data_IF_703503582690
#
_entry.id   IF_703503582690
#
_cell.length_a   1.000
_cell.length_b   1.000
_cell.length_c   1.000
_cell.angle_alpha   90.00
_cell.angle_beta   90.00
_cell.angle_gamma   90.00
#
_symmetry.space_group_name_H-M   'P 1'
#
loop_
_entity.id
_entity.type
_entity.pdbx_description
1 polymer ?
#
# COMPACT_ATOMS: atom_id res chain seq x y z
N UNK A 1 3.18 3.00 10.29
CA UNK A 1 2.76 3.02 8.42
C UNK A 1 2.82 1.84 7.31
N UNK A 2 4.26 2.52 7.36
CA UNK A 2 4.94 1.06 6.25
C UNK A 2 4.61 -0.16 6.57
N UNK A 3 4.55 -0.66 7.98
CA UNK A 3 4.39 -2.25 7.63
C UNK A 3 2.92 -2.63 7.12
N UNK A 4 2.64 -2.00 7.79
CA UNK A 4 0.75 -2.20 7.07
C UNK A 4 0.90 -2.07 5.72
N UNK A 5 1.30 -1.20 5.11
CA UNK A 5 1.04 -1.07 3.57
C UNK A 5 1.95 -2.47 3.20
N UNK A 6 2.99 -2.63 3.64
CA UNK A 6 3.45 -4.23 2.77
C UNK A 6 2.84 -5.02 3.02
N UNK A 7 1.82 -5.14 4.18
CA UNK A 7 1.37 -6.24 4.80
C UNK A 7 0.36 -6.54 3.93
N UNK A 8 -0.61 -5.14 3.47
CA UNK A 8 -1.92 -4.80 2.47
C UNK A 8 -1.31 -5.34 1.15
N UNK A 9 0.37 -4.87 0.90
CA UNK A 9 0.62 -5.03 -0.88
C UNK A 9 0.78 -6.92 -1.05
N UNK A 10 1.33 -7.45 0.36
CA UNK A 10 1.80 -8.87 0.02
C UNK A 10 0.33 -9.50 -0.69
N UNK A 11 -0.51 -9.29 0.34
CA UNK A 11 -1.74 -9.74 0.08
C UNK A 11 -2.69 -9.74 -0.93
N UNK A 12 -3.09 -8.34 -1.30
CA UNK A 12 -3.19 -8.14 -2.55
C UNK A 12 -2.40 -8.81 -4.09
N UNK A 13 -1.15 -9.25 -3.65
CA UNK A 13 -0.08 -9.98 -4.35
C UNK A 13 -0.76 -11.46 -4.80
N UNK A 14 -0.85 -11.58 -3.43
CA UNK A 14 -1.32 -13.06 -3.13
C UNK A 14 -2.68 -13.59 -4.18
N UNK A 15 -3.42 -12.57 -3.86
CA UNK A 15 -4.89 -12.78 -4.66
C UNK A 15 -3.97 -12.45 -6.40
N UNK A 16 -3.95 -11.57 -6.35
CA UNK A 16 -3.66 -11.18 -7.98
C UNK A 16 -2.82 -11.59 -8.93
N UNK A 17 -1.55 -12.48 -7.99
CA UNK A 17 -0.73 -13.02 -9.30
C UNK A 17 -1.38 -14.59 -9.93
N UNK A 18 -2.01 -15.59 -8.99
CA UNK A 18 -3.08 -16.26 -9.57
C UNK A 18 -3.89 -16.25 -10.50
N UNK A 19 -4.65 -14.77 -10.49
CA UNK A 19 -5.54 -14.34 -11.16
C UNK A 19 -6.87 -14.55 -10.69
N UNK A 20 -6.89 -14.47 -9.04
CA UNK A 20 -8.75 -14.61 -7.87
C UNK A 20 -9.25 -13.13 -8.39
N UNK A 21 -8.21 -12.37 -9.08
CA UNK A 21 -8.40 -11.11 -8.74
C UNK A 21 -7.91 -10.19 -9.93
N UNK A 22 -8.74 -9.39 -10.38
CA UNK A 22 -7.72 -8.78 -11.37
C UNK A 22 -7.20 -7.16 -10.59
N UNK A 23 -5.90 -6.63 -11.66
CA UNK A 23 -5.05 -5.99 -11.39
C UNK A 23 -6.24 -4.57 -10.93
N UNK A 24 -6.99 -4.10 -11.80
CA UNK A 24 -7.90 -2.71 -11.21
C UNK A 24 -8.56 -3.29 -9.87
N UNK A 25 -9.32 -4.02 -9.82
CA UNK A 25 -9.74 -4.60 -8.27
C UNK A 25 -8.81 -4.79 -7.29
N UNK A 26 -7.76 -5.42 -7.38
CA UNK A 26 -6.58 -5.26 -6.46
C UNK A 26 -6.14 -3.71 -6.15
N UNK A 27 -6.34 -2.83 -7.84
CA UNK A 27 -6.12 -1.58 -6.47
C UNK A 27 -7.43 -1.05 -6.01
N UNK A 28 -8.43 -1.58 -5.97
CA UNK A 28 -10.02 -0.97 -5.28
C UNK A 28 -9.87 -1.35 -3.56
N UNK A 29 -9.05 -2.83 -3.80
CA UNK A 29 -8.94 -3.37 -2.20
C UNK A 29 -7.51 -2.84 -2.05
N UNK A 30 -6.66 -1.78 -2.34
CA UNK A 30 -5.70 -1.34 -1.47
C UNK A 30 -6.29 0.09 -1.43
N UNK A 31 -7.05 0.96 -2.19
CA UNK A 31 -7.45 1.67 -1.12
C UNK A 31 -8.32 2.12 -0.12
N UNK A 32 -9.46 1.01 -0.39
CA UNK A 32 -10.29 0.73 0.78
C UNK A 32 -9.24 -0.02 2.11
N UNK A 33 -8.18 -1.05 2.24
CA UNK A 33 -7.26 -0.66 2.85
C UNK A 33 -6.22 0.66 3.53
N UNK A 34 -6.25 1.32 2.72
CA UNK A 34 -5.84 2.91 2.95
C UNK A 34 -6.28 3.24 3.68
N UNK A 35 -7.54 3.39 3.53
CA UNK A 35 -8.73 4.07 3.93
C UNK A 35 -8.94 3.13 6.03
N UNK A 36 -8.65 1.61 5.50
CA UNK A 36 -8.72 1.50 6.84
C UNK A 36 -7.91 1.53 8.17
N UNK A 37 -6.46 1.75 7.62
CA UNK A 37 -5.33 1.85 8.02
C UNK A 37 -5.19 3.10 8.57
N UNK A 38 -5.28 4.42 8.27
CA UNK A 38 -5.36 5.70 8.51
C UNK A 38 -6.88 5.97 9.96
N UNK A 39 -8.32 5.13 9.24
CA UNK A 39 -8.96 4.96 10.48
C UNK A 39 -8.13 4.37 11.76
N UNK A 40 -7.89 2.99 11.82
CA UNK A 40 -7.18 2.58 12.77
C UNK A 40 -6.25 3.31 13.33
N UNK A 41 -5.77 3.64 12.85
CA UNK A 41 -4.19 5.17 13.19
C UNK A 41 -5.14 6.00 14.57
N UNK A 42 -5.99 6.97 13.52
CA UNK A 42 -6.56 7.69 14.42
C UNK A 42 -7.24 7.38 15.67
N UNK A 43 -8.36 6.22 15.18
CA UNK A 43 -8.87 5.26 16.90
C UNK A 43 -7.34 5.24 18.05
N UNK A 44 -6.96 4.40 17.26
CA UNK A 44 -5.93 3.66 18.25
C UNK A 44 -4.59 4.06 18.94
N UNK A 45 -3.99 4.98 17.36
CA UNK A 45 -2.47 4.96 17.70
C UNK A 45 -2.48 6.81 17.92
N UNK A 46 -3.23 7.15 19.17
CA UNK A 46 -2.93 8.69 19.47
C UNK A 46 -1.87 9.41 18.69
N UNK A 47 -2.68 9.62 17.76
CA UNK A 47 -2.09 10.60 16.67
C UNK A 47 -0.55 11.55 17.39
N UNK A 48 -1.33 12.19 18.05
CA UNK A 48 -0.37 12.95 19.02
C UNK A 48 1.03 12.94 18.90
N UNK A 49 1.41 11.31 19.53
CA UNK A 49 3.33 11.00 19.20
C UNK A 49 3.46 11.16 17.79
N UNK A 50 3.02 10.62 16.84
CA UNK A 50 3.23 10.87 14.96
C UNK A 50 3.54 12.62 15.21
N UNK A 51 2.62 13.12 15.56
CA UNK A 51 2.24 14.53 15.40
C UNK A 51 3.55 15.58 16.03
N UNK A 52 3.83 15.01 17.57
CA UNK A 52 5.00 16.22 17.71
C UNK A 52 6.72 15.97 16.60
N UNK A 53 6.82 14.66 16.14
CA UNK A 53 7.99 14.75 15.56
C UNK A 53 7.44 15.19 13.99
N UNK A 54 6.81 15.24 13.23
CA UNK A 54 6.70 15.88 12.01
C UNK A 54 6.32 17.83 12.33
N UNK A 55 5.59 17.78 13.01
CA UNK A 55 5.10 19.54 13.34
C UNK A 55 6.57 19.76 13.31
N UNK A 56 7.12 19.46 14.41
CA UNK A 56 8.69 20.37 14.39
C UNK A 56 9.43 20.07 12.98
N UNK A 57 9.01 19.48 12.16
CA UNK A 57 9.80 19.43 11.12
C UNK A 57 9.33 20.19 9.59
N UNK A 58 8.25 21.02 9.99
CA UNK A 58 7.19 21.81 9.09
C UNK A 58 6.56 21.33 8.64
N UNK A 59 6.27 19.81 7.57
CA UNK A 59 5.32 19.46 7.07
C UNK A 59 4.26 18.82 7.27
N UNK A 60 3.04 19.48 6.49
CA UNK A 60 1.54 18.85 6.74
C UNK A 60 1.93 17.51 6.85
N UNK A 61 1.02 16.81 7.95
CA UNK A 61 0.79 15.09 7.79
C UNK A 61 -0.26 14.90 7.22
N UNK A 62 -1.12 15.05 6.46
CA UNK A 62 -1.83 14.61 5.21
C UNK A 62 -1.38 14.21 4.04
N UNK A 63 0.04 15.18 3.78
CA UNK A 63 0.60 15.06 2.99
C UNK A 63 1.67 13.71 3.09
N UNK A 64 1.98 13.39 4.39
CA UNK A 64 3.59 12.54 4.58
C UNK A 64 2.30 10.59 4.45
N UNK A 65 0.99 10.96 4.63
CA UNK A 65 0.12 9.81 4.68
C UNK A 65 0.16 9.12 2.85
N UNK A 66 -0.55 10.80 2.42
CA UNK A 66 -0.52 10.85 0.80
C UNK A 66 0.64 10.16 -0.43
N UNK A 67 1.81 11.05 0.72
CA UNK A 67 3.10 10.25 -0.24
C UNK A 67 3.30 8.72 0.11
N UNK A 68 2.93 8.33 1.33
CA UNK A 68 3.68 6.86 1.93
C UNK A 68 2.34 6.14 0.89
N UNK A 69 1.39 6.54 0.66
CA UNK A 69 0.40 5.45 -0.20
C UNK A 69 0.40 5.97 -1.50
N UNK A 70 1.11 6.98 -2.31
CA UNK A 70 1.67 6.95 -3.70
C UNK A 70 2.33 6.04 -3.89
N UNK A 71 3.69 6.27 -2.60
CA UNK A 71 4.56 5.59 -2.96
C UNK A 71 4.76 3.92 -2.95
N UNK A 72 3.71 3.48 -1.96
CA UNK A 72 3.16 1.56 -1.74
C UNK A 72 2.42 1.46 -3.18
N UNK A 73 1.81 2.54 -3.61
CA UNK A 73 0.88 1.86 -4.64
C UNK A 73 1.94 1.64 -5.84
N UNK A 74 2.82 3.00 -6.62
CA UNK A 74 3.55 2.60 -7.35
C UNK A 74 4.39 1.76 -6.93
N UNK A 75 4.99 1.16 -6.21
CA UNK A 75 5.78 0.00 -5.97
C UNK A 75 5.15 -1.41 -5.95
N UNK A 76 4.04 -1.32 -5.31
CA UNK A 76 3.36 -2.38 -5.60
C UNK A 76 2.80 -2.49 -6.94
N UNK A 77 2.32 -1.52 -7.90
CA UNK A 77 2.62 -1.50 -9.71
C UNK A 77 3.25 -2.66 -10.21
N UNK A 78 4.63 -2.17 -9.93
CA UNK A 78 6.24 -2.18 -10.50
C UNK A 78 6.06 -3.58 -10.07
N UNK A 79 5.98 -3.88 -8.88
CA UNK A 79 6.25 -5.54 -8.60
C UNK A 79 5.26 -6.38 -9.14
N UNK A 80 4.43 -6.23 -9.20
CA UNK A 80 2.40 -7.28 -9.94
C UNK A 80 3.61 -7.20 -11.32
N UNK A 81 3.82 -5.81 -12.06
CA UNK A 81 3.81 -5.60 -13.39
C UNK A 81 5.24 -7.04 -13.42
N UNK A 82 6.04 -6.83 -12.75
CA UNK A 82 7.56 -7.54 -13.03
C UNK A 82 7.29 -9.09 -13.20
N UNK A 83 6.34 -9.33 -11.61
CA UNK A 83 5.96 -10.64 -11.17
C UNK A 83 5.42 -11.66 -12.35
N UNK A 84 4.43 -10.55 -13.19
CA UNK A 84 3.43 -11.15 -14.20
C UNK A 84 4.15 -11.23 -15.56
N UNK A 85 4.60 -10.44 -15.67
CA UNK A 85 6.06 -10.39 -16.86
C UNK A 85 6.75 -11.98 -16.69
N UNK A 86 7.27 -12.12 -15.22
CA UNK A 86 8.25 -13.16 -14.82
C UNK A 86 7.61 -14.77 -15.22
N UNK A 87 6.52 -14.79 -14.50
CA UNK A 87 5.30 -15.70 -14.28
C UNK A 87 5.00 -16.33 -16.05
N UNK A 88 4.66 -15.11 -16.86
CA UNK A 88 4.43 -15.26 -18.53
C UNK A 88 5.54 -16.06 -19.45
N UNK A 89 6.62 -15.60 -18.88
CA UNK A 89 7.81 -16.15 -19.36
C UNK A 89 8.33 -17.49 -18.47
N UNK A 90 7.94 -18.04 -17.65
CA UNK A 90 8.20 -19.08 -16.91
C UNK A 90 6.73 -20.22 -17.94
N UNK A 91 5.87 -19.33 -18.15
CA UNK A 91 5.12 -20.51 -18.44
C UNK A 91 5.17 -20.83 -20.39
N UNK A 92 5.70 -20.12 -20.73
CA UNK A 92 6.30 -20.31 -22.32
C UNK A 92 7.46 -21.38 -22.52
N UNK A 93 8.11 -20.96 -21.39
CA UNK A 93 9.39 -21.95 -21.74
C UNK A 93 9.01 -23.53 -20.86
#
# INVERSE_FOLDING_TARGET
>A
MLWWCVVTSLACAYYTLPGYINVAESYLLKLISYGVIVGFQYIYHNANKTFFYYRNAGYPIDSLYTYSFAADAVAYGIIISISKLLLHWVHIF
#
